data_IF_201210886845
#
_entry.id   IF_201210886845
#
_cell.length_a   1.000
_cell.length_b   1.000
_cell.length_c   1.000
_cell.angle_alpha   90.00
_cell.angle_beta   90.00
_cell.angle_gamma   90.00
#
_symmetry.space_group_name_H-M   'P 1'
#
loop_
_entity.id
_entity.type
_entity.pdbx_description
1 polymer ?
#
# COMPACT_ATOMS: atom_id res chain seq x y z
N UNK A 1 26.04 5.11 -5.16
CA UNK A 1 25.79 4.35 -5.10
C UNK A 1 24.89 3.82 -4.36
N UNK A 2 23.70 3.55 -4.38
CA UNK A 2 22.85 3.16 -3.41
C UNK A 2 22.82 1.50 -2.66
N UNK A 3 22.68 1.14 -1.26
CA UNK A 3 22.95 0.15 -1.05
C UNK A 3 21.71 0.16 0.36
N UNK A 4 20.67 -1.35 0.52
CA UNK A 4 19.76 -1.45 1.19
C UNK A 4 19.83 -2.93 2.32
N UNK A 5 19.96 -2.66 3.38
CA UNK A 5 19.73 -4.65 3.66
C UNK A 5 19.18 -3.89 5.35
N UNK A 6 17.93 -4.64 5.18
CA UNK A 6 17.03 -4.76 5.82
C UNK A 6 16.98 -6.56 6.50
N UNK A 7 17.07 -6.36 8.16
CA UNK A 7 17.51 -7.57 8.23
C UNK A 7 16.48 -8.65 8.74
N UNK A 8 15.20 -7.52 9.48
CA UNK A 8 14.00 -7.52 10.15
C UNK A 8 13.22 -6.28 9.62
N UNK A 9 12.51 -6.43 8.36
CA UNK A 9 11.51 -5.44 8.25
C UNK A 9 10.32 -5.61 9.06
N UNK A 10 9.65 -4.79 8.68
CA UNK A 10 8.48 -4.79 9.98
C UNK A 10 7.13 -4.67 8.74
N UNK A 11 6.85 -6.10 8.51
CA UNK A 11 5.94 -7.14 7.58
C UNK A 11 5.00 -6.87 8.06
N UNK A 12 3.96 -5.52 7.02
CA UNK A 12 2.28 -6.03 7.80
C UNK A 12 1.59 -6.27 6.01
N UNK A 13 1.09 -7.89 6.03
CA UNK A 13 0.59 -8.39 5.21
C UNK A 13 -0.78 -8.00 5.10
N UNK A 14 -1.41 -7.04 4.21
CA UNK A 14 -3.04 -6.69 3.66
C UNK A 14 -4.13 -8.01 3.93
N UNK A 15 -4.86 -7.61 4.73
CA UNK A 15 -5.54 -9.11 4.72
C UNK A 15 -6.22 -9.44 3.07
N UNK A 16 -6.57 -8.18 2.21
CA UNK A 16 -7.58 -8.24 0.74
C UNK A 16 -6.47 -8.56 0.01
N UNK A 17 -4.64 -9.01 0.56
CA UNK A 17 -3.77 -9.48 -0.71
C UNK A 17 -3.52 -10.58 -0.07
N UNK A 18 -3.63 -11.27 0.84
CA UNK A 18 -3.56 -12.26 1.48
C UNK A 18 -4.72 -13.49 1.36
N UNK A 19 -5.65 -12.75 1.02
CA UNK A 19 -7.26 -13.52 0.62
C UNK A 19 -6.91 -13.69 -0.61
N UNK A 20 -6.84 -12.77 -1.81
CA UNK A 20 -6.66 -12.93 -3.14
C UNK A 20 -5.64 -14.19 -3.12
N UNK A 21 -4.54 -13.97 -3.02
CA UNK A 21 -3.48 -15.26 -2.67
C UNK A 21 -4.02 -16.81 -2.05
N UNK A 22 -5.20 -16.67 -1.40
CA UNK A 22 -6.14 -18.18 -1.18
C UNK A 22 -6.89 -18.25 -2.22
N UNK A 23 -7.12 -17.34 -3.32
CA UNK A 23 -8.21 -18.07 -4.22
C UNK A 23 -9.30 -17.76 -3.77
N UNK A 24 -9.83 -16.39 -2.84
CA UNK A 24 -11.65 -16.35 -2.74
C UNK A 24 -11.25 -14.60 -2.96
N UNK A 25 -12.44 -14.15 -3.72
CA UNK A 25 -12.55 -13.38 -4.14
C UNK A 25 -13.36 -12.31 -2.99
N UNK A 26 -13.35 -11.19 -3.25
CA UNK A 26 -13.64 -9.33 -2.28
C UNK A 26 -14.65 -10.26 -1.69
N UNK A 27 -16.05 -10.59 -2.26
CA UNK A 27 -16.70 -10.82 -1.65
C UNK A 27 -17.44 -12.10 -0.83
N UNK A 28 -16.18 -12.59 -0.85
CA UNK A 28 -16.69 -14.44 -0.41
C UNK A 28 -16.71 -14.26 1.33
N UNK A 29 -17.56 -14.94 1.69
CA UNK A 29 -17.40 -15.34 3.20
C UNK A 29 -16.52 -16.25 3.72
N UNK A 30 -15.39 -16.03 4.56
CA UNK A 30 -14.66 -17.17 4.68
C UNK A 30 -15.48 -18.24 5.56
N UNK A 31 -15.34 -19.33 5.48
CA UNK A 31 -15.62 -20.21 6.67
C UNK A 31 -15.20 -19.85 7.53
N UNK A 32 -15.58 -20.57 9.01
CA UNK A 32 -15.21 -20.39 10.21
C UNK A 32 -13.41 -20.91 10.23
N UNK A 33 -13.28 -21.90 9.49
CA UNK A 33 -12.19 -22.94 9.46
C UNK A 33 -11.21 -22.15 8.60
N UNK A 34 -11.44 -21.41 7.58
CA UNK A 34 -10.73 -20.86 6.77
C UNK A 34 -10.08 -19.23 7.45
N UNK A 35 -10.76 -18.63 8.26
CA UNK A 35 -10.42 -17.66 9.29
C UNK A 35 -9.23 -18.37 10.43
N UNK A 36 -9.75 -19.17 10.99
CA UNK A 36 -8.76 -19.90 11.44
C UNK A 36 -7.23 -20.26 10.99
N UNK A 37 -7.33 -21.22 10.35
CA UNK A 37 -6.51 -21.11 9.66
C UNK A 37 -5.62 -19.83 9.34
N UNK A 38 -5.88 -18.87 8.73
CA UNK A 38 -5.43 -17.40 7.90
C UNK A 38 -5.05 -16.90 9.26
N UNK A 39 -6.16 -16.49 10.63
CA UNK A 39 -5.51 -16.06 11.59
C UNK A 39 -4.28 -16.87 12.15
N UNK A 40 -4.03 -18.28 12.27
CA UNK A 40 -3.00 -19.08 12.61
C UNK A 40 -1.57 -18.89 11.69
N UNK A 41 -1.98 -18.80 10.56
CA UNK A 41 -0.66 -18.89 9.63
C UNK A 41 -0.07 -17.56 10.09
N UNK A 42 -0.85 -16.10 10.08
CA UNK A 42 -0.14 -14.86 10.45
C UNK A 42 0.58 -14.80 11.93
N UNK A 43 -0.22 -15.40 12.72
CA UNK A 43 -0.09 -15.33 14.17
C UNK A 43 1.52 -16.33 14.08
N UNK A 44 1.62 -17.22 13.53
CA UNK A 44 2.50 -17.80 13.75
C UNK A 44 4.28 -17.46 12.32
N UNK A 45 3.81 -16.43 11.97
CA UNK A 45 4.93 -15.97 11.03
C UNK A 45 5.32 -14.77 11.58
N UNK A 46 4.64 -14.23 12.14
CA UNK A 46 4.71 -12.71 13.51
C UNK A 46 5.69 -13.42 14.43
N UNK A 47 5.69 -14.43 15.17
CA UNK A 47 6.28 -15.24 16.28
C UNK A 47 7.59 -15.66 15.66
N UNK A 48 7.26 -16.98 14.21
CA UNK A 48 8.55 -16.92 13.78
C UNK A 48 9.69 -16.68 12.63
N UNK A 49 8.68 -15.86 11.94
CA UNK A 49 9.10 -15.61 10.65
C UNK A 49 10.90 -14.78 10.88
N UNK A 50 11.67 -14.59 9.78
CA UNK A 50 12.56 -13.86 9.70
C UNK A 50 12.50 -13.30 8.12
N UNK A 51 11.80 -12.24 7.61
CA UNK A 51 11.64 -11.62 6.61
C UNK A 51 13.37 -11.07 6.33
N UNK A 52 13.24 -10.74 4.95
CA UNK A 52 14.70 -9.88 4.72
C UNK A 52 14.48 -9.26 3.53
N UNK A 53 15.20 -8.25 3.19
CA UNK A 53 15.38 -7.32 1.95
C UNK A 53 17.17 -6.88 1.90
N UNK A 54 17.20 -7.32 0.58
CA UNK A 54 18.87 -6.65 -0.23
C UNK A 54 18.39 -6.08 -1.10
N UNK A 55 18.92 -4.63 -1.02
CA UNK A 55 19.11 -4.06 -2.49
C UNK A 55 20.29 -3.35 -3.11
N UNK A 56 20.58 -3.41 -4.25
CA UNK A 56 21.91 -2.15 -4.53
C UNK A 56 22.12 -1.72 -5.58
N UNK A 57 21.96 -0.83 -5.88
CA UNK A 57 22.22 0.22 -7.30
C UNK A 57 23.41 -0.77 -8.27
N UNK A 58 23.24 -1.10 -9.28
CA UNK A 58 23.95 -1.78 -10.33
C UNK A 58 25.03 -0.93 -10.62
N UNK A 59 26.22 -1.03 -10.93
CA UNK A 59 27.52 -0.23 -11.44
C UNK A 59 27.39 0.65 -12.24
N UNK A 60 26.66 -0.20 -13.53
CA UNK A 60 26.64 0.25 -14.53
C UNK A 60 25.54 -0.60 -15.69
N UNK A 61 24.50 0.35 -16.48
CA UNK A 61 23.63 -0.04 -17.44
C UNK A 61 24.00 0.29 -19.21
N UNK A 62 23.93 -0.92 -19.19
CA UNK A 62 23.87 -0.63 -21.19
C UNK A 62 23.04 -1.31 -22.16
N UNK A 63 22.22 -0.80 -22.80
CA UNK A 63 20.90 -1.65 -23.86
C UNK A 63 21.76 -1.30 -24.98
N UNK A 64 21.52 -2.48 -25.45
CA UNK A 64 22.28 -2.57 -27.35
C UNK A 64 22.28 -3.84 -27.47
N UNK A 65 22.15 -3.90 -28.96
CA UNK A 65 21.37 -5.22 -29.66
C UNK A 65 20.50 -6.24 -29.72
N UNK A 66 19.72 -5.51 -28.75
CA UNK A 66 18.72 -6.83 -28.31
C UNK A 66 18.48 -7.13 -26.81
N UNK A 67 19.44 -6.57 -26.39
CA UNK A 67 20.25 -7.17 -25.03
C UNK A 67 20.31 -6.00 -23.47
N UNK A 68 20.13 -6.32 -22.63
CA UNK A 68 20.55 -5.83 -21.22
C UNK A 68 21.93 -6.04 -20.45
N UNK A 69 22.46 -5.52 -20.53
CA UNK A 69 24.10 -5.67 -20.18
C UNK A 69 23.99 -4.98 -18.58
N UNK A 70 24.08 -5.72 -17.45
CA UNK A 70 23.86 -4.99 -16.33
C UNK A 70 25.72 -5.43 -15.82
N UNK A 71 25.98 -4.18 -15.47
CA UNK A 71 27.92 -4.55 -15.21
C UNK A 71 28.86 -5.65 -15.88
N UNK A 72 27.89 -5.56 -17.16
CA UNK A 72 28.82 -6.31 -18.30
C UNK A 72 27.99 -7.67 -17.94
N UNK A 73 27.16 -7.85 -17.53
CA UNK A 73 26.48 -9.70 -17.53
C UNK A 73 25.15 -9.59 -18.64
N UNK A 74 25.00 -10.15 -19.76
CA UNK A 74 24.14 -9.89 -20.18
C UNK A 74 22.68 -10.48 -19.99
N UNK A 75 21.75 -10.10 -20.41
CA UNK A 75 20.06 -10.37 -19.78
C UNK A 75 19.23 -10.49 -20.57
N UNK A 76 18.02 -11.08 -20.98
CA UNK A 76 17.04 -11.31 -22.48
C UNK A 76 16.07 -11.00 -21.97
N UNK A 77 15.32 -9.44 -22.05
CA UNK A 77 14.02 -9.65 -21.54
C UNK A 77 13.49 -8.30 -23.17
N UNK A 78 12.78 -8.65 -23.61
CA UNK A 78 12.07 -7.83 -24.83
C UNK A 78 11.58 -6.66 -23.71
N UNK A 79 10.50 -7.40 -22.96
CA UNK A 79 9.55 -6.49 -21.94
C UNK A 79 10.20 -5.74 -21.19
N UNK A 80 11.52 -6.24 -20.81
CA UNK A 80 12.26 -5.21 -19.57
C UNK A 80 13.22 -4.40 -20.41
N UNK A 81 13.36 -4.40 -21.59
CA UNK A 81 14.43 -3.84 -22.35
C UNK A 81 13.81 -2.60 -22.98
N UNK A 82 12.50 -2.65 -23.52
CA UNK A 82 11.50 -1.76 -24.34
C UNK A 82 11.49 -0.96 -22.73
N UNK A 83 10.92 -1.14 -21.82
CA UNK A 83 10.59 -0.78 -20.69
C UNK A 83 11.45 0.11 -19.92
N UNK A 84 12.81 -0.16 -20.22
CA UNK A 84 14.22 0.60 -19.73
C UNK A 84 14.18 1.71 -20.98
N UNK A 85 14.37 1.27 -21.81
CA UNK A 85 14.13 2.59 -23.23
C UNK A 85 13.60 3.36 -23.68
N UNK A 86 11.75 3.12 -23.39
CA UNK A 86 11.07 4.23 -23.23
C UNK A 86 10.76 5.02 -22.36
N UNK A 87 11.18 4.40 -20.82
CA UNK A 87 11.58 5.18 -19.67
C UNK A 87 12.69 6.09 -19.56
N UNK A 88 14.10 5.99 -21.09
CA UNK A 88 15.38 6.26 -20.80
C UNK A 88 16.16 6.27 -19.93
N UNK A 89 15.32 4.99 -18.91
CA UNK A 89 16.26 4.77 -17.70
C UNK A 89 17.64 4.70 -17.74
N UNK A 90 18.66 5.33 -16.67
CA UNK A 90 19.99 5.32 -17.04
C UNK A 90 20.90 4.41 -15.96
N UNK A 91 20.39 4.07 -14.95
CA UNK A 91 20.26 2.59 -14.66
C UNK A 91 19.36 1.75 -13.19
N UNK A 92 19.93 0.65 -12.70
CA UNK A 92 19.24 -0.10 -11.93
C UNK A 92 19.00 -0.34 -10.64
N UNK A 93 18.10 -0.68 -9.95
CA UNK A 93 18.21 -1.07 -8.48
C UNK A 93 18.07 -2.63 -8.75
N UNK A 94 19.07 -3.60 -7.84
CA UNK A 94 18.79 -5.31 -8.01
C UNK A 94 18.34 -5.24 -6.75
N UNK A 95 17.49 -6.04 -6.32
CA UNK A 95 16.58 -6.76 -5.36
C UNK A 95 16.51 -8.31 -5.13
N UNK A 96 16.96 -8.26 -4.26
CA UNK A 96 16.52 -9.88 -3.27
C UNK A 96 16.09 -9.66 -2.07
N UNK A 97 14.66 -10.65 -1.81
CA UNK A 97 13.81 -10.61 -0.62
C UNK A 97 13.75 -12.05 -0.23
N UNK A 98 13.45 -12.33 0.81
CA UNK A 98 12.52 -13.55 1.45
C UNK A 98 11.69 -13.63 2.86
N UNK A 99 11.18 -14.32 2.77
CA UNK A 99 10.03 -14.52 4.13
C UNK A 99 11.15 -15.41 4.91
N UNK A 100 12.47 -15.69 4.79
CA UNK A 100 12.79 -16.44 6.04
C UNK A 100 12.71 -18.40 5.35
N UNK A 101 13.74 -19.43 6.23
CA UNK A 101 13.67 -20.61 6.27
C UNK A 101 12.70 -21.58 6.82
N UNK A 102 12.25 -20.14 7.71
CA UNK A 102 12.08 -20.79 9.00
C UNK A 102 10.25 -21.63 8.95
N UNK A 103 9.76 -20.55 7.66
CA UNK A 103 8.02 -20.72 7.12
C UNK A 103 8.48 -22.02 6.29
N UNK A 104 9.29 -22.23 5.67
CA UNK A 104 9.17 -23.34 4.52
C UNK A 104 9.71 -24.68 5.12
N UNK A 105 10.51 -24.46 6.05
CA UNK A 105 10.24 -26.12 7.41
C UNK A 105 9.49 -25.98 7.94
N UNK A 106 8.61 -24.99 8.71
CA UNK A 106 7.18 -25.57 9.41
C UNK A 106 6.31 -26.05 8.53
N UNK A 107 6.28 -25.48 7.17
CA UNK A 107 5.57 -25.91 6.24
C UNK A 107 5.40 -27.63 5.65
N UNK A 108 6.72 -27.89 5.50
CA UNK A 108 7.48 -28.95 5.36
C UNK A 108 6.51 -30.12 6.65
N UNK A 109 7.08 -30.11 7.92
CA UNK A 109 6.71 -30.37 8.87
C UNK A 109 5.05 -30.51 9.02
N UNK A 110 4.35 -29.46 8.62
CA UNK A 110 2.44 -29.67 8.30
C UNK A 110 2.57 -30.73 7.95
N UNK A 111 3.02 -30.99 6.01
CA UNK A 111 2.71 -31.78 5.43
C UNK A 111 2.96 -33.44 5.78
N UNK A 112 4.15 -33.35 6.03
CA UNK A 112 4.51 -34.85 6.86
C UNK A 112 3.63 -34.48 8.07
N UNK A 113 3.22 -33.68 9.10
CA UNK A 113 2.06 -33.85 9.62
C UNK A 113 0.87 -34.51 9.10
N UNK A 114 0.19 -34.57 8.28
CA UNK A 114 -0.78 -34.76 7.65
C UNK A 114 -1.54 -33.54 8.02
N UNK A 115 -1.40 -32.62 7.64
CA UNK A 115 -2.36 -30.86 8.00
C UNK A 115 -1.71 -30.09 6.53
N UNK A 116 -2.83 -30.74 5.51
CA UNK A 116 -2.35 -30.22 4.26
C UNK A 116 -2.97 -28.71 4.24
N UNK A 117 -4.27 -28.45 4.86
CA UNK A 117 -5.20 -26.97 5.18
C UNK A 117 -3.88 -25.99 5.99
N UNK A 118 -2.91 -26.43 7.02
CA UNK A 118 -2.31 -25.42 7.92
C UNK A 118 -1.26 -25.03 6.27
N UNK A 119 -0.55 -26.43 6.24
CA UNK A 119 0.63 -26.19 5.41
C UNK A 119 0.31 -25.25 3.88
N UNK A 120 -0.61 -25.40 3.16
CA UNK A 120 -1.22 -24.23 2.50
C UNK A 120 -1.35 -22.98 2.71
N UNK A 121 -2.30 -22.33 3.65
CA UNK A 121 -2.20 -21.18 4.26
C UNK A 121 -1.32 -20.47 4.88
N UNK A 122 -0.53 -21.77 5.38
CA UNK A 122 1.35 -20.86 5.73
C UNK A 122 2.18 -20.53 4.22
N UNK A 123 1.90 -22.12 3.45
CA UNK A 123 2.79 -21.09 2.22
C UNK A 123 2.30 -19.76 1.23
N UNK A 124 0.87 -19.59 1.51
CA UNK A 124 0.46 -18.63 0.86
C UNK A 124 0.56 -17.58 1.36
N UNK A 125 1.10 -17.53 2.64
CA UNK A 125 1.06 -16.60 3.51
C UNK A 125 2.63 -16.06 3.44
N UNK A 126 3.45 -17.12 2.73
CA UNK A 126 4.72 -17.02 2.86
C UNK A 126 5.53 -15.95 1.42
N UNK A 127 4.15 -16.39 0.44
CA UNK A 127 3.92 -15.37 -1.09
C UNK A 127 3.67 -14.29 -0.28
N UNK A 128 2.31 -13.73 -0.18
CA UNK A 128 2.08 -12.86 0.43
C UNK A 128 3.11 -11.82 1.44
N UNK A 129 3.80 -12.13 2.05
CA UNK A 129 5.10 -11.44 2.69
C UNK A 129 6.24 -10.69 1.55
N UNK A 130 6.76 -11.94 0.39
CA UNK A 130 7.55 -11.63 -0.49
C UNK A 130 7.16 -10.43 -1.26
N UNK A 131 6.20 -10.62 -1.66
CA UNK A 131 5.16 -9.79 -2.29
C UNK A 131 4.99 -8.12 -1.45
N UNK A 132 4.67 -8.17 -0.15
CA UNK A 132 4.71 -7.11 0.51
C UNK A 132 6.02 -6.59 1.10
N UNK A 133 7.02 -7.05 1.39
CA UNK A 133 8.62 -7.12 1.28
C UNK A 133 9.08 -6.57 -0.35
N UNK A 134 8.56 -6.71 -1.54
CA UNK A 134 9.37 -6.05 -2.53
C UNK A 134 8.60 -4.83 -2.59
N UNK A 135 7.03 -5.13 -2.49
CA UNK A 135 6.06 -3.76 -2.50
C UNK A 135 7.04 -2.49 -1.36
N UNK A 136 7.25 -2.93 -0.63
CA UNK A 136 8.09 -2.33 0.93
C UNK A 136 9.35 -1.76 0.44
N UNK A 137 10.01 -2.67 -0.45
CA UNK A 137 11.42 -2.36 -1.18
C UNK A 137 11.11 -0.94 -1.85
N UNK A 138 10.54 -1.18 -2.88
CA UNK A 138 9.77 -0.44 -3.87
C UNK A 138 9.28 0.92 -3.28
N UNK A 139 8.62 0.91 -2.69
CA UNK A 139 8.73 2.48 -1.83
C UNK A 139 9.81 3.18 -1.28
N UNK A 140 10.15 2.61 -0.75
CA UNK A 140 11.48 2.87 -0.09
C UNK A 140 12.50 3.58 -1.19
N UNK A 141 12.76 2.46 -2.55
CA UNK A 141 13.29 2.98 -3.61
C UNK A 141 13.11 4.44 -4.09
N UNK A 142 11.26 4.66 -4.20
CA UNK A 142 10.77 5.68 -4.84
C UNK A 142 10.81 7.21 -3.92
N UNK A 143 10.91 6.74 -2.70
CA UNK A 143 11.45 7.82 -1.68
C UNK A 143 13.26 8.18 -1.87
N UNK A 144 14.15 7.47 -2.22
CA UNK A 144 15.36 7.58 -2.19
C UNK A 144 15.53 8.31 -3.76
N UNK A 145 14.55 8.06 -4.69
CA UNK A 145 14.65 8.56 -5.56
C UNK A 145 14.48 9.73 -5.99
N UNK A 146 13.33 10.02 -5.58
CA UNK A 146 12.50 11.29 -5.24
C UNK A 146 13.59 12.45 -4.57
N UNK A 147 14.14 12.24 -4.07
CA UNK A 147 15.30 13.32 -2.89
C UNK A 147 16.09 13.35 -4.33
N UNK A 148 16.54 12.63 -5.25
CA UNK A 148 17.38 12.91 -6.34
C UNK A 148 16.70 13.52 -7.68
N UNK A 149 15.50 13.83 -7.37
CA UNK A 149 14.75 14.05 -8.72
C UNK A 149 14.72 12.97 -10.15
N UNK A 150 14.51 12.02 -9.42
CA UNK A 150 14.74 10.70 -10.04
C UNK A 150 12.96 9.74 -9.82
N UNK A 151 12.67 9.01 -10.65
CA UNK A 151 12.02 8.30 -10.88
C UNK A 151 12.17 6.45 -10.52
N UNK A 152 11.61 5.75 -10.03
CA UNK A 152 11.64 4.29 -9.98
C UNK A 152 10.55 3.71 -10.76
N UNK A 153 10.98 2.41 -11.87
CA UNK A 153 10.03 1.98 -12.58
C UNK A 153 9.52 0.73 -11.69
N UNK A 154 8.85 0.49 -12.21
CA UNK A 154 7.95 -1.14 -11.78
C UNK A 154 9.19 -2.21 -11.62
N UNK A 155 9.25 -3.01 -11.03
CA UNK A 155 9.93 -4.22 -10.66
C UNK A 155 9.48 -5.35 -11.89
N UNK A 156 10.78 -5.70 -12.36
CA UNK A 156 10.23 -6.83 -13.43
C UNK A 156 11.58 -8.35 -12.46
N UNK A 157 11.43 -9.23 -12.71
CA UNK A 157 11.90 -10.55 -12.36
C UNK A 157 11.97 -11.61 -13.80
N UNK A 158 13.04 -12.47 -13.33
CA UNK A 158 12.89 -13.91 -14.44
C UNK A 158 11.75 -14.71 -14.30
N UNK A 159 11.52 -14.94 -15.14
CA UNK A 159 10.35 -16.01 -14.74
C UNK A 159 9.06 -15.22 -14.94
N UNK A 160 9.15 -13.99 -15.37
CA UNK A 160 7.97 -12.90 -16.00
C UNK A 160 7.85 -13.16 -17.26
N UNK A 161 6.90 -13.28 -18.34
CA UNK A 161 6.74 -12.74 -20.01
C UNK A 161 7.83 -12.38 -20.49
N UNK A 162 8.22 -13.04 -20.91
CA UNK A 162 9.51 -12.56 -22.14
C UNK A 162 10.63 -12.24 -21.34
N UNK A 163 10.82 -13.17 -20.31
CA UNK A 163 12.30 -13.04 -19.14
C UNK A 163 11.91 -14.85 -19.10
N UNK A 164 13.10 -15.16 -19.38
CA UNK A 164 13.66 -16.80 -19.29
C UNK A 164 13.84 -16.97 -17.84
N UNK A 165 13.16 -17.72 -17.02
CA UNK A 165 13.32 -18.09 -15.75
C UNK A 165 15.21 -18.54 -15.78
N UNK A 166 15.69 -19.21 -16.73
CA UNK A 166 16.70 -19.68 -16.57
C UNK A 166 17.53 -18.78 -15.88
N UNK A 167 17.52 -17.45 -16.14
CA UNK A 167 18.72 -16.35 -16.25
C UNK A 167 18.28 -15.88 -14.85
N UNK A 168 17.78 -16.62 -14.05
CA UNK A 168 17.55 -16.22 -12.43
C UNK A 168 19.53 -16.32 -11.42
N UNK A 169 19.90 -17.42 -11.56
CA UNK A 169 20.64 -17.88 -11.38
C UNK A 169 22.20 -16.91 -11.57
N UNK A 170 22.27 -16.02 -12.72
CA UNK A 170 22.82 -15.37 -13.35
C UNK A 170 22.59 -13.93 -12.30
N UNK A 171 21.42 -13.53 -12.50
CA UNK A 171 20.88 -12.28 -11.56
C UNK A 171 21.46 -12.61 -10.20
N UNK A 172 21.04 -13.83 -9.56
CA UNK A 172 21.47 -13.79 -8.39
C UNK A 172 22.98 -13.60 -7.92
N UNK A 173 24.15 -14.40 -9.02
CA UNK A 173 25.11 -14.58 -8.76
C UNK A 173 25.78 -12.90 -9.04
N UNK A 174 24.84 -12.09 -9.81
CA UNK A 174 24.66 -10.53 -10.17
C UNK A 174 24.59 -9.66 -8.85
N UNK A 175 23.96 -9.64 -7.89
CA UNK A 175 23.29 -9.21 -6.68
C UNK A 175 24.42 -9.58 -5.36
N UNK A 176 25.10 -10.60 -5.56
CA UNK A 176 26.43 -10.61 -4.74
C UNK A 176 27.44 -10.54 -4.79
N UNK A 177 27.82 -10.02 -5.96
CA UNK A 177 29.63 -9.83 -6.62
C UNK A 177 29.56 -8.82 -6.35
N UNK A 178 28.89 -7.39 -6.00
CA UNK A 178 29.67 -5.85 -6.03
C UNK A 178 28.77 -5.12 -5.09
N UNK A 179 28.06 -6.14 -4.13
CA UNK A 179 27.86 -5.33 -2.56
C UNK A 179 28.66 -5.44 -1.83
N UNK A 180 28.65 -4.60 -0.94
CA UNK A 180 29.41 -4.01 -0.12
C UNK A 180 29.22 -5.19 1.14
N UNK A 181 28.04 -5.84 1.18
CA UNK A 181 26.98 -6.02 2.40
C UNK A 181 26.85 -7.87 1.61
N UNK A 182 26.99 -8.74 2.34
CA UNK A 182 26.48 -9.87 1.93
C UNK A 182 24.59 -9.93 2.53
N UNK A 183 24.24 -10.98 1.31
CA UNK A 183 22.91 -11.49 1.43
C UNK A 183 22.59 -11.54 2.93
N UNK A 184 21.89 -11.41 3.81
CA UNK A 184 21.47 -11.25 4.80
C UNK A 184 21.24 -13.19 5.37
N UNK A 185 20.78 -13.75 4.24
CA UNK A 185 20.44 -15.00 4.42
C UNK A 185 20.78 -15.95 3.26
N UNK A 186 21.45 -17.11 3.52
CA UNK A 186 21.51 -17.95 2.40
C UNK A 186 20.36 -17.73 0.76
N UNK A 187 21.09 -17.79 -0.48
CA UNK A 187 19.80 -18.35 -1.45
C UNK A 187 20.54 -18.30 -2.14
N UNK A 188 19.72 -19.97 -3.09
CA UNK A 188 20.53 -20.73 -4.11
C UNK A 188 19.56 -20.41 -4.98
N UNK A 189 19.76 -20.52 -6.22
CA UNK A 189 18.93 -20.71 -7.85
C UNK A 189 19.33 -22.32 -8.23
N UNK A 190 18.46 -23.28 -8.16
CA UNK A 190 18.18 -24.59 -8.39
C UNK A 190 18.22 -24.42 -10.32
N UNK A 191 18.78 -25.45 -10.56
CA UNK A 191 19.12 -25.58 -12.25
C UNK A 191 17.91 -25.28 -12.91
N UNK A 192 16.64 -25.39 -12.24
CA UNK A 192 14.92 -25.28 -12.83
C UNK A 192 14.88 -23.85 -13.08
N UNK A 193 15.97 -22.54 -12.33
CA UNK A 193 15.49 -21.38 -11.94
C UNK A 193 14.94 -21.07 -10.77
N UNK A 194 13.99 -21.77 -10.10
CA UNK A 194 13.73 -21.42 -8.59
C UNK A 194 14.60 -21.57 -7.73
N UNK A 195 13.85 -20.84 -7.11
CA UNK A 195 14.83 -20.16 -5.56
C UNK A 195 14.94 -21.43 -4.27
N UNK A 196 15.23 -21.40 -3.53
CA UNK A 196 15.84 -21.89 -2.66
C UNK A 196 16.12 -20.64 -1.26
N UNK A 197 15.29 -20.53 -0.11
CA UNK A 197 14.48 -20.99 0.60
C UNK A 197 13.20 -20.44 -0.77
N UNK A 198 12.01 -21.28 -1.19
CA UNK A 198 11.10 -21.09 -2.14
C UNK A 198 10.25 -19.60 -1.71
N UNK A 199 10.01 -19.23 -0.82
CA UNK A 199 9.69 -17.88 -0.53
C UNK A 199 10.61 -16.54 -0.57
N UNK A 200 11.21 -16.78 -1.43
CA UNK A 200 12.18 -15.41 -2.29
C UNK A 200 11.86 -15.19 -3.48
N UNK A 201 12.35 -13.82 -3.59
CA UNK A 201 12.19 -13.35 -5.13
C UNK A 201 13.84 -12.62 -5.19
N UNK A 202 14.16 -12.87 -6.66
CA UNK A 202 14.61 -11.34 -7.51
C UNK A 202 13.63 -10.56 -8.02
N UNK A 203 14.46 -9.22 -7.97
CA UNK A 203 13.38 -8.21 -9.32
C UNK A 203 14.71 -7.16 -9.39
N UNK A 204 14.56 -6.69 -10.53
CA UNK A 204 15.42 -5.47 -10.65
C UNK A 204 14.06 -3.98 -11.13
N UNK A 205 14.95 -3.02 -10.29
CA UNK A 205 13.76 -2.19 -10.94
C UNK A 205 15.08 -1.01 -11.30
N UNK A 206 14.60 -0.28 -12.78
CA UNK A 206 15.18 0.63 -13.41
C UNK A 206 14.62 1.85 -12.51
N UNK A 207 15.54 2.93 -12.85
CA UNK A 207 15.16 4.09 -12.65
C UNK A 207 15.99 5.68 -13.64
N UNK A 208 15.22 6.34 -13.92
CA UNK A 208 15.19 7.46 -14.55
C UNK A 208 15.27 8.71 -13.88
N UNK A 209 15.84 9.57 -14.73
CA UNK A 209 16.08 11.11 -14.45
C UNK A 209 14.67 12.07 -15.71
N UNK A 210 14.42 11.07 -16.40
CA UNK A 210 13.25 11.09 -17.11
C UNK A 210 11.88 11.23 -16.69
N UNK A 211 11.75 11.57 -15.44
CA UNK A 211 9.93 11.36 -14.66
C UNK A 211 9.23 11.50 -15.44
N UNK A 212 8.73 12.78 -16.55
CA UNK A 212 7.74 12.89 -17.31
C UNK A 212 7.79 11.67 -18.61
N UNK A 213 8.91 10.78 -18.59
CA UNK A 213 8.29 9.63 -19.36
C UNK A 213 7.74 8.68 -18.69
N UNK A 214 7.82 8.39 -17.16
CA UNK A 214 7.43 7.57 -16.44
C UNK A 214 6.22 7.65 -16.42
N UNK A 215 5.25 8.87 -16.40
CA UNK A 215 3.82 8.99 -16.61
C UNK A 215 2.89 9.05 -17.39
N UNK A 216 4.11 8.24 -18.93
CA UNK A 216 3.33 7.84 -19.88
C UNK A 216 3.32 6.19 -19.97
N UNK A 217 4.13 5.37 -18.96
CA UNK A 217 3.73 4.27 -18.61
C UNK A 217 2.80 3.32 -17.82
N UNK A 218 2.01 3.78 -17.67
CA UNK A 218 0.49 3.64 -17.08
C UNK A 218 -0.06 2.35 -17.61
N UNK A 219 0.68 1.85 -18.92
CA UNK A 219 0.52 0.89 -19.48
C UNK A 219 1.31 -0.67 -18.70
N UNK A 220 2.05 -0.01 -17.72
CA UNK A 220 3.04 -1.06 -17.38
C UNK A 220 2.14 -1.95 -16.30
N UNK A 221 1.03 -1.44 -15.58
CA UNK A 221 0.26 -1.98 -14.36
C UNK A 221 -0.64 -3.24 -15.18
N UNK A 222 -0.20 -4.29 -15.16
CA UNK A 222 -0.46 -5.83 -15.72
C UNK A 222 -2.13 -5.70 -15.61
N UNK A 223 -2.32 -5.47 -14.73
CA UNK A 223 -4.08 -5.67 -13.99
C UNK A 223 -5.14 -4.48 -14.32
N UNK A 224 -4.45 -3.30 -14.75
CA UNK A 224 -5.08 -2.57 -15.77
C UNK A 224 -5.10 -2.95 -17.51
N UNK A 225 -4.33 -2.89 -17.72
CA UNK A 225 -4.01 -3.58 -19.44
C UNK A 225 -4.91 -5.30 -19.67
N UNK A 226 -5.15 -6.10 -19.00
CA UNK A 226 -5.67 -7.42 -18.70
C UNK A 226 -6.90 -7.56 -19.43
N UNK A 227 -6.70 -7.98 -20.50
CA UNK A 227 -8.28 -8.07 -21.57
C UNK A 227 -9.30 -9.68 -21.20
N UNK A 228 -8.85 -10.08 -19.63
CA UNK A 228 -9.74 -10.97 -19.09
C UNK A 228 -10.51 -10.25 -18.30
N UNK A 229 -11.96 -10.02 -19.24
CA UNK A 229 -13.23 -9.06 -18.35
C UNK A 229 -13.54 -9.88 -16.72
N UNK A 230 -13.50 -10.97 -16.94
CA UNK A 230 -14.33 -11.72 -15.82
C UNK A 230 -13.53 -11.71 -13.86
N UNK A 231 -11.84 -11.37 -14.15
CA UNK A 231 -11.09 -11.66 -13.84
C UNK A 231 -11.62 -10.69 -12.17
N UNK A 232 -12.20 -12.30 -11.40
CA UNK A 232 -12.51 -11.62 -10.24
C UNK A 232 -11.23 -11.12 -8.73
N UNK A 233 -9.64 -11.29 -9.39
CA UNK A 233 -8.64 -11.11 -8.69
C UNK A 233 -8.07 -9.69 -9.30
N UNK A 234 -8.90 -9.42 -10.17
CA UNK A 234 -8.07 -7.65 -10.20
C UNK A 234 -7.77 -7.15 -9.47
N UNK A 235 -6.50 -6.65 -9.55
CA UNK A 235 -5.81 -5.31 -8.42
C UNK A 235 -5.86 -4.04 -8.59
N UNK A 236 -6.47 -3.60 -10.23
CA UNK A 236 -7.44 -2.19 -10.79
C UNK A 236 -7.86 -2.28 -11.44
N UNK A 237 -9.11 -1.08 -11.19
CA UNK A 237 -10.45 -1.16 -11.93
C UNK A 237 -9.92 -1.49 -13.41
N UNK A 238 -10.74 -1.79 -14.89
CA UNK A 238 -10.24 -2.35 -15.38
C UNK A 238 -10.39 -0.41 -16.48
N UNK A 239 -9.31 -0.36 -17.07
CA UNK A 239 -9.24 1.08 -18.21
C UNK A 239 -10.32 0.76 -18.88
N UNK A 240 -11.07 2.34 -19.23
CA UNK A 240 -11.91 1.70 -20.06
C UNK A 240 -11.28 2.11 -21.38
N UNK A 241 -10.86 1.12 -22.29
CA UNK A 241 -10.90 1.08 -23.21
C UNK A 241 -12.49 1.11 -24.11
N UNK A 242 -12.37 2.04 -24.62
CA UNK A 242 -14.26 2.08 -25.50
C UNK A 242 -14.32 0.83 -26.68
N UNK A 243 -15.49 0.56 -26.08
CA UNK A 243 -16.54 0.35 -27.35
C UNK A 243 -17.46 -0.38 -26.19
N UNK A 244 -18.76 0.12 -26.49
CA UNK A 244 -20.07 -0.36 -26.49
C UNK A 244 -21.20 -0.59 -25.29
N UNK A 245 -21.97 0.91 -25.34
CA UNK A 245 -23.27 0.60 -24.63
C UNK A 245 -24.05 -0.60 -24.78
N UNK A 246 -24.44 -2.12 -24.01
CA UNK A 246 -25.79 -1.92 -23.50
C UNK A 246 -26.05 -3.11 -22.55
N UNK A 247 -26.61 -2.50 -21.49
CA UNK A 247 -27.54 -3.33 -20.53
C UNK A 247 -26.83 -2.89 -18.96
N UNK A 248 -27.20 -2.21 -18.41
CA UNK A 248 -27.64 -2.06 -16.99
C UNK A 248 -29.42 -3.30 -16.69
N UNK A 249 -29.78 -3.89 -16.03
CA UNK A 249 -29.75 -3.22 -14.64
C UNK A 249 -29.89 -4.88 -13.32
N UNK A 250 -29.36 -4.65 -12.25
CA UNK A 250 -29.95 -5.56 -10.98
C UNK A 250 -29.80 -4.94 -9.88
N UNK A 251 -29.97 -4.01 -8.99
CA UNK A 251 -30.10 -3.67 -7.51
C UNK A 251 -30.05 -4.93 -6.26
N UNK A 252 -29.28 -5.34 -6.04
CA UNK A 252 -29.52 -6.52 -4.86
C UNK A 252 -28.84 -5.41 -3.70
N UNK A 253 -29.55 -5.50 -2.57
CA UNK A 253 -29.02 -4.59 -1.26
C UNK A 253 -27.87 -5.04 -0.34
N UNK A 254 -27.05 -4.61 0.16
CA UNK A 254 -26.11 -5.04 0.89
C UNK A 254 -26.49 -5.16 2.46
N UNK A 255 -26.37 -6.72 2.89
CA UNK A 255 -26.86 -6.97 4.04
C UNK A 255 -25.51 -6.78 4.85
N UNK A 256 -25.30 -6.27 5.81
CA UNK A 256 -24.43 -6.05 7.12
C UNK A 256 -24.00 -7.29 7.63
N UNK A 257 -23.22 -7.84 8.13
CA UNK A 257 -22.67 -8.57 8.94
C UNK A 257 -22.04 -7.70 9.90
N UNK A 258 -22.18 -7.86 11.40
CA UNK A 258 -22.22 -7.99 12.87
C UNK A 258 -21.40 -8.99 12.94
N UNK A 259 -20.50 -8.74 13.73
CA UNK A 259 -19.28 -9.21 14.82
C UNK A 259 -19.19 -8.72 15.63
N UNK A 260 -20.12 -9.48 16.77
CA UNK A 260 -19.98 -8.94 18.31
C UNK A 260 -19.11 -9.68 18.96
N UNK A 261 -17.82 -8.84 19.33
CA UNK A 261 -17.01 -9.07 20.42
C UNK A 261 -17.03 -8.45 21.45
N UNK A 262 -17.36 -9.33 22.56
CA UNK A 262 -17.68 -9.08 23.88
C UNK A 262 -16.35 -8.93 25.04
N UNK A 263 -16.04 -8.27 26.12
CA UNK A 263 -15.39 -8.49 27.16
C UNK A 263 -14.18 -7.10 27.39
N UNK A 264 -14.17 -6.22 28.00
CA UNK A 264 -14.70 -6.18 29.28
C UNK A 264 -14.08 -5.13 29.90
N UNK A 265 -15.07 -4.41 31.08
CA UNK A 265 -14.58 -2.88 31.60
C UNK A 265 -13.38 -3.07 32.24
N UNK A 266 -12.97 -1.76 32.39
CA UNK A 266 -11.85 -1.40 33.45
C UNK A 266 -11.37 0.10 32.51
N UNK A 267 -11.53 1.55 33.27
CA UNK A 267 -11.50 2.45 33.58
C UNK A 267 -11.07 3.21 32.34
N UNK A 268 -11.85 4.51 32.15
CA UNK A 268 -11.58 5.42 31.46
C UNK A 268 -11.05 6.46 30.49
N UNK A 269 -10.03 5.57 29.81
CA UNK A 269 -9.03 5.56 28.70
C UNK A 269 -9.54 5.50 27.37
N UNK A 270 -9.80 6.79 26.54
CA UNK A 270 -10.28 7.11 25.42
C UNK A 270 -9.58 6.09 24.45
N UNK A 271 -10.20 5.23 23.80
CA UNK A 271 -9.57 4.49 23.13
C UNK A 271 -9.75 5.11 21.36
N UNK A 272 -8.84 5.42 20.42
CA UNK A 272 -8.50 5.60 19.55
C UNK A 272 -8.00 4.70 18.03
N UNK A 273 -9.17 4.39 17.58
CA UNK A 273 -8.29 3.71 16.28
C UNK A 273 -7.28 4.15 15.90
N UNK A 274 -6.60 5.62 15.55
CA UNK A 274 -5.39 5.79 15.62
C UNK A 274 -4.66 6.12 16.74
N UNK A 275 -3.22 5.40 16.59
CA UNK A 275 -2.05 4.99 17.20
C UNK A 275 -1.57 6.39 18.04
N UNK A 276 -1.70 6.87 19.52
CA UNK A 276 -1.88 8.06 20.07
C UNK A 276 -0.29 9.03 19.61
N UNK A 277 0.82 8.41 19.01
CA UNK A 277 1.66 8.79 18.62
C UNK A 277 1.64 9.23 17.50
N UNK A 278 0.93 8.81 16.35
CA UNK A 278 0.58 9.74 15.44
C UNK A 278 -0.54 10.78 15.18
N UNK A 279 -1.41 10.51 16.50
CA UNK A 279 -2.23 11.63 16.57
C UNK A 279 -1.78 12.89 17.08
N UNK A 280 -0.92 12.83 17.81
CA UNK A 280 0.64 13.85 18.69
C UNK A 280 1.27 14.54 17.29
N UNK A 281 1.38 13.82 16.55
CA UNK A 281 2.80 14.34 15.37
C UNK A 281 1.85 14.94 14.45
N UNK A 282 0.45 14.45 14.40
CA UNK A 282 -0.40 15.46 13.35
C UNK A 282 -0.97 16.03 13.63
N UNK A 283 -1.52 16.31 14.97
CA UNK A 283 -1.87 17.33 15.88
C UNK A 283 -1.12 18.57 15.83
N UNK A 284 0.39 17.86 15.74
CA UNK A 284 1.55 19.10 16.05
C UNK A 284 1.71 19.76 14.43
N UNK A 285 2.20 18.98 13.53
CA UNK A 285 2.39 19.07 12.08
C UNK A 285 1.15 19.75 10.96
N UNK A 286 0.28 19.38 11.71
CA UNK A 286 -1.22 19.09 10.23
C UNK A 286 -2.33 20.20 10.77
N UNK A 287 -2.61 19.83 11.92
CA UNK A 287 -3.92 20.48 12.54
C UNK A 287 -3.52 22.09 13.34
N UNK A 288 -4.30 22.98 12.57
CA UNK A 288 -4.33 24.64 13.62
C UNK A 288 -5.96 24.64 13.87
N UNK A 289 -5.70 25.06 15.24
CA UNK A 289 -6.71 25.75 15.66
C UNK A 289 -7.17 26.97 15.77
N UNK A 290 -7.99 27.95 15.78
CA UNK A 290 -8.65 29.08 16.54
C UNK A 290 -9.77 29.19 17.54
N UNK A 291 -9.35 29.50 18.37
CA UNK A 291 -10.51 30.11 19.42
C UNK A 291 -11.04 31.12 19.17
N UNK A 292 -12.38 31.25 18.99
CA UNK A 292 -13.00 32.27 19.12
C UNK A 292 -13.02 32.95 20.88
N UNK A 293 -13.73 34.02 21.33
CA UNK A 293 -14.05 34.40 22.31
C UNK A 293 -15.52 34.08 23.03
N UNK A 294 -16.27 33.51 21.91
CA UNK A 294 -17.55 32.48 22.48
C UNK A 294 -17.31 31.32 22.89
N UNK A 295 -16.16 30.94 22.52
CA UNK A 295 -16.19 29.00 22.53
C UNK A 295 -15.88 28.21 21.79
N UNK A 296 -16.53 28.95 20.73
CA UNK A 296 -16.04 28.27 19.11
C UNK A 296 -14.57 28.31 18.76
N UNK A 297 -14.54 26.67 18.31
CA UNK A 297 -13.59 26.79 17.87
C UNK A 297 -13.19 26.27 15.88
N UNK A 298 -12.57 26.97 15.22
CA UNK A 298 -12.13 26.48 13.92
C UNK A 298 -10.69 25.69 13.98
N UNK A 299 -11.02 24.52 13.42
CA UNK A 299 -9.81 23.51 13.20
C UNK A 299 -9.85 23.84 11.76
N UNK A 300 -8.59 23.65 11.05
CA UNK A 300 -8.01 23.07 9.78
C UNK A 300 -6.80 22.11 9.86
N UNK A 301 -7.34 20.89 9.32
CA UNK A 301 -6.12 19.53 9.27
C UNK A 301 -6.12 19.97 7.35
N UNK A 302 -4.84 19.82 7.21
CA UNK A 302 -4.07 19.68 6.13
C UNK A 302 -3.58 17.83 6.18
N UNK A 303 -4.06 17.07 4.71
CA UNK A 303 -3.71 16.48 4.09
C UNK A 303 -2.80 16.28 2.99
N UNK A 304 -1.97 15.93 3.55
CA UNK A 304 -0.91 15.69 2.51
C UNK A 304 -1.06 14.04 1.87
N UNK A 305 -1.01 13.48 0.07
CA UNK A 305 -1.13 12.90 0.07
C UNK A 305 -0.45 12.63 -1.62
N UNK A 306 -0.59 11.83 -2.46
CA UNK A 306 -0.14 11.56 -3.59
C UNK A 306 -1.38 10.66 -4.75
N UNK A 307 -1.46 10.71 -5.81
CA UNK A 307 -2.81 10.41 -6.51
C UNK A 307 -2.11 9.06 -6.66
N UNK A 308 -3.25 7.96 -7.09
CA UNK A 308 -2.83 6.41 -7.22
C UNK A 308 -2.61 6.32 -8.69
N UNK A 309 -2.81 7.13 -9.66
CA UNK A 309 -2.17 7.03 -10.91
C UNK A 309 -0.68 8.12 -10.93
N UNK A 310 -0.21 7.72 -12.68
CA UNK A 310 1.15 7.88 -13.06
C UNK A 310 2.42 8.92 -11.29
N UNK A 311 2.98 7.47 -10.78
CA UNK A 311 3.64 7.70 -9.48
C UNK A 311 3.24 8.88 -8.63
N UNK A 312 2.56 8.93 -8.40
CA UNK A 312 1.74 9.92 -7.27
C UNK A 312 2.08 11.32 -7.64
N UNK A 313 1.32 12.25 -8.30
CA UNK A 313 1.07 13.96 -7.84
C UNK A 313 0.88 14.23 -6.83
N UNK A 314 1.65 15.20 -6.20
CA UNK A 314 1.09 15.55 -4.48
C UNK A 314 0.28 15.85 -4.66
N UNK A 315 -0.67 15.64 -3.73
CA UNK A 315 -2.10 16.41 -3.61
C UNK A 315 -2.81 16.97 -2.23
N UNK A 316 -2.71 18.13 -1.70
CA UNK A 316 -3.26 18.64 -0.32
C UNK A 316 -4.76 18.79 -0.53
N UNK A 317 -5.35 18.30 0.83
CA UNK A 317 -6.53 18.78 0.81
C UNK A 317 -6.28 19.19 2.36
N UNK A 318 -7.31 20.25 2.31
CA UNK A 318 -7.68 21.06 3.49
C UNK A 318 -9.42 20.53 4.29
N UNK A 319 -8.84 20.26 5.50
CA UNK A 319 -10.29 19.82 5.99
C UNK A 319 -10.87 20.93 7.13
N UNK A 320 -11.87 21.56 6.94
CA UNK A 320 -12.49 22.77 7.92
C UNK A 320 -13.25 21.61 8.60
N UNK A 321 -12.84 22.34 10.10
CA UNK A 321 -14.03 21.59 11.56
C UNK A 321 -14.74 23.07 11.78
N UNK A 322 -15.62 23.18 11.82
CA UNK A 322 -16.51 24.33 12.54
C UNK A 322 -16.92 23.35 14.32
N UNK A 323 -16.53 24.00 15.35
CA UNK A 323 -16.81 23.10 16.62
C UNK A 323 -17.66 24.49 17.56
N UNK A 324 -18.34 24.18 18.33
CA UNK A 324 -19.26 24.66 19.52
C UNK A 324 -18.72 24.75 20.07
N UNK A 325 -18.55 25.51 21.15
CA UNK A 325 -17.90 25.50 22.70
C UNK A 325 -17.87 24.13 23.37
N UNK A 326 -17.02 24.23 24.47
CA UNK A 326 -16.68 22.63 24.50
C UNK A 326 -17.82 22.27 25.85
N UNK A 327 -18.73 23.25 26.31
CA UNK A 327 -19.69 22.59 27.23
C UNK A 327 -21.36 22.04 26.33
N UNK A 328 -20.55 22.81 24.82
CA UNK A 328 -21.27 21.64 24.30
C UNK A 328 -20.86 20.45 23.21
N UNK A 329 -19.46 20.69 24.30
CA UNK A 329 -18.94 18.82 23.94
C UNK A 329 -18.65 18.95 22.72
N UNK A 330 -17.97 20.03 22.21
CA UNK A 330 -17.20 20.41 21.11
C UNK A 330 -18.66 20.01 19.55
N UNK A 331 -19.64 20.40 19.84
CA UNK A 331 -20.32 20.06 18.51
C UNK A 331 -19.98 20.58 17.45
N UNK A 332 -20.20 19.40 16.28
CA UNK A 332 -19.78 19.91 15.28
C UNK A 332 -20.84 20.30 14.32
N UNK A 333 -20.55 22.15 14.28
CA UNK A 333 -21.04 22.71 13.71
C UNK A 333 -20.87 23.13 11.97
N UNK A 334 -20.12 22.50 11.72
CA UNK A 334 -19.30 22.92 10.03
C UNK A 334 -18.59 21.61 9.51
N UNK A 335 -18.51 21.44 8.49
CA UNK A 335 -17.26 20.82 7.73
C UNK A 335 -17.82 21.09 6.28
N UNK A 336 -15.98 21.19 6.26
CA UNK A 336 -15.44 21.53 4.27
C UNK A 336 -14.78 20.96 4.38
N UNK A 337 -14.10 20.44 3.14
CA UNK A 337 -13.42 19.72 2.51
C UNK A 337 -13.23 19.82 1.32
N UNK A 338 -11.88 20.28 0.62
CA UNK A 338 -12.04 20.58 -0.02
C UNK A 338 -10.30 20.77 -0.52
N UNK A 339 -10.20 20.65 -2.08
CA UNK A 339 -8.21 20.42 -2.45
C UNK A 339 -7.77 21.90 -2.00
N UNK A 340 -6.66 21.93 -1.21
CA UNK A 340 -5.79 23.49 -0.90
C UNK A 340 -5.83 24.63 -1.41
N UNK A 341 -5.60 25.53 -1.08
CA UNK A 341 -5.57 26.36 -1.93
C UNK A 341 -4.43 26.74 -2.85
N UNK A 342 -4.33 26.78 -4.16
CA UNK A 342 -3.31 26.64 -5.13
C UNK A 342 -2.79 25.33 -5.60
N UNK A 343 -3.51 24.09 -4.70
CA UNK A 343 -3.03 22.43 -5.01
C UNK A 343 -4.15 22.44 -6.42
N UNK A 344 -3.14 21.30 -6.99
CA UNK A 344 -3.48 20.72 -8.46
C UNK A 344 -2.97 19.05 -8.53
N UNK A 345 -3.10 18.60 -7.72
CA UNK A 345 -2.80 17.41 -7.50
C UNK A 345 -4.01 16.68 -7.64
N UNK A 346 -5.19 16.93 -7.05
CA UNK A 346 -6.55 16.52 -7.07
C UNK A 346 -6.95 16.46 -8.56
N UNK A 347 -6.56 17.26 -9.86
CA UNK A 347 -6.74 17.41 -10.64
C UNK A 347 -6.33 16.19 -11.99
N UNK A 348 -5.36 15.42 -10.93
CA UNK A 348 -4.82 13.97 -11.37
C UNK A 348 -5.16 12.97 -11.36
N UNK A 349 -6.23 13.27 -10.40
CA UNK A 349 -6.86 11.57 -9.68
C UNK A 349 -7.66 11.04 -10.98
N UNK A 350 -7.97 9.86 -11.18
CA UNK A 350 -8.79 9.09 -12.32
C UNK A 350 -10.05 9.48 -12.04
N UNK A 351 -10.90 9.55 -11.26
CA UNK A 351 -12.35 9.86 -10.71
C UNK A 351 -12.41 11.46 -11.16
N UNK A 352 -11.39 12.35 -11.10
CA UNK A 352 -11.45 13.86 -11.34
C UNK A 352 -11.65 13.98 -12.66
N UNK A 353 -10.61 13.05 -13.53
CA UNK A 353 -10.82 13.51 -15.23
C UNK A 353 -11.89 12.29 -15.70
N UNK A 354 -12.60 11.54 -15.02
CA UNK A 354 -13.56 10.70 -15.49
C UNK A 354 -15.08 11.74 -15.33
N UNK A 355 -14.97 12.31 -14.10
CA UNK A 355 -16.20 13.43 -14.05
C UNK A 355 -16.04 13.94 -12.43
N UNK A 356 -15.10 15.04 -12.69
CA UNK A 356 -14.57 16.24 -11.47
C UNK A 356 -16.25 16.59 -10.75
N UNK A 357 -17.08 16.94 -11.23
CA UNK A 357 -17.84 17.42 -10.87
C UNK A 357 -18.79 16.81 -10.06
N UNK A 358 -18.57 15.30 -9.87
CA UNK A 358 -19.80 13.93 -9.54
C UNK A 358 -18.39 14.16 -8.33
N UNK A 359 -17.02 14.02 -8.41
CA UNK A 359 -16.00 13.55 -7.39
C UNK A 359 -16.34 14.60 -6.19
N UNK A 360 -15.80 15.85 -6.78
CA UNK A 360 -15.56 17.09 -5.79
C UNK A 360 -17.11 17.30 -5.49
N UNK A 361 -18.54 17.07 -5.56
CA UNK A 361 -19.78 16.77 -4.90
C UNK A 361 -19.58 16.11 -3.80
N UNK A 362 -19.39 14.79 -4.48
CA UNK A 362 -19.07 13.94 -3.24
C UNK A 362 -18.16 14.20 -2.55
N UNK A 363 -17.00 14.62 -2.41
CA UNK A 363 -16.22 15.16 -1.43
C UNK A 363 -16.57 16.29 -0.60
N UNK A 364 -17.71 17.35 -1.26
CA UNK A 364 -18.54 18.38 -0.38
C UNK A 364 -19.12 18.10 0.24
N UNK A 365 -20.15 16.91 0.01
CA UNK A 365 -21.26 16.60 0.78
C UNK A 365 -21.07 15.72 1.96
N UNK A 366 -19.88 14.66 1.97
CA UNK A 366 -19.15 13.89 2.83
C UNK A 366 -19.27 15.20 4.19
N UNK A 367 -20.17 14.36 5.09
CA UNK A 367 -20.17 15.24 6.94
C UNK A 367 -20.25 14.23 7.74
N UNK A 368 -19.55 13.24 7.88
CA UNK A 368 -19.42 12.29 9.19
C UNK A 368 -19.74 13.28 10.75
N UNK A 369 -20.84 12.84 11.56
CA UNK A 369 -20.72 13.28 12.82
C UNK A 369 -21.15 14.58 12.84
N UNK A 370 -21.45 15.32 11.75
CA UNK A 370 -22.44 16.86 11.76
C UNK A 370 -23.02 16.57 12.44
N UNK A 371 -23.46 18.07 13.86
CA UNK A 371 -24.30 17.69 14.72
C UNK A 371 -24.46 16.72 15.87
N UNK A 372 -23.39 15.88 15.63
CA UNK A 372 -23.10 15.33 17.07
C UNK A 372 -21.70 16.20 17.37
N UNK A 373 -21.62 15.51 19.53
CA UNK A 373 -20.65 16.29 19.91
C UNK A 373 -19.36 15.34 19.13
N UNK A 374 -18.12 16.13 19.42
CA UNK A 374 -16.87 15.83 18.69
C UNK A 374 -16.54 14.56 18.96
N UNK A 375 -16.81 13.95 20.31
CA UNK A 375 -16.59 12.66 21.01
C UNK A 375 -17.12 11.41 19.93
N UNK A 376 -18.11 11.91 19.49
CA UNK A 376 -19.04 11.06 18.77
C UNK A 376 -18.08 10.25 17.93
N UNK A 377 -16.97 10.38 16.95
CA UNK A 377 -16.08 10.05 16.18
C UNK A 377 -15.46 8.49 16.91
N UNK A 378 -15.15 8.65 18.19
CA UNK A 378 -14.68 7.69 18.86
C UNK A 378 -15.48 6.10 18.99
N UNK A 379 -16.74 6.32 18.73
CA UNK A 379 -17.75 5.25 18.80
C UNK A 379 -18.16 4.94 17.07
N UNK A 380 -17.40 6.34 16.40
CA UNK A 380 -18.20 6.28 14.45
C UNK A 380 -17.74 4.69 14.03
N UNK A 381 -18.29 3.78 13.34
CA UNK A 381 -17.62 2.79 12.95
C UNK A 381 -17.72 3.22 11.40
N UNK A 382 -16.57 2.74 11.30
CA UNK A 382 -16.33 3.23 9.47
C UNK A 382 -15.34 1.87 9.39
N UNK A 383 -15.00 1.60 7.79
CA UNK A 383 -14.43 0.88 6.79
C UNK A 383 -12.40 0.82 7.49
N UNK A 384 -12.06 -0.24 8.48
CA UNK A 384 -10.88 -0.13 8.50
C UNK A 384 -10.09 -0.18 6.86
N UNK A 385 -9.28 1.02 6.50
CA UNK A 385 -9.03 1.13 5.25
C UNK A 385 -7.33 1.55 5.46
N UNK A 386 -6.59 0.58 4.86
CA UNK A 386 -4.82 1.41 4.62
C UNK A 386 -4.92 2.26 3.70
N UNK A 387 -3.90 3.30 3.40
CA UNK A 387 -3.70 4.34 2.58
C UNK A 387 -3.99 4.07 1.14
N UNK A 388 -5.81 4.07 0.45
CA UNK A 388 -6.57 3.78 0.23
C UNK A 388 -7.13 4.78 -1.02
N UNK A 389 -7.18 5.52 -2.16
CA UNK A 389 -7.60 5.84 -3.08
C UNK A 389 -8.34 6.68 -2.76
N UNK A 390 -7.70 8.55 -2.60
CA UNK A 390 -8.66 9.15 -2.27
C UNK A 390 -10.27 9.67 -2.92
N UNK A 391 -10.04 8.70 -3.73
CA UNK A 391 -11.21 8.58 -5.25
C UNK A 391 -12.33 7.67 -4.25
N UNK A 392 -11.93 7.01 -3.62
CA UNK A 392 -12.80 5.65 -2.85
C UNK A 392 -14.15 6.68 -1.84
N UNK A 393 -15.11 6.17 -1.87
CA UNK A 393 -15.96 6.70 -0.41
C UNK A 393 -15.43 5.86 0.84
N UNK A 394 -14.84 4.86 1.14
CA UNK A 394 -14.74 4.32 2.18
C UNK A 394 -13.31 4.92 3.06
N UNK A 395 -12.52 5.17 2.00
CA UNK A 395 -11.02 5.85 1.95
C UNK A 395 -11.25 7.34 2.63
N UNK A 396 -12.70 8.07 2.00
CA UNK A 396 -12.61 9.46 2.52
C UNK A 396 -12.89 9.10 3.60
N UNK A 397 -14.09 8.33 4.25
CA UNK A 397 -14.51 7.83 5.49
C UNK A 397 -13.64 7.64 6.46
N UNK A 398 -12.59 7.26 6.17
CA UNK A 398 -11.46 6.72 7.07
C UNK A 398 -10.33 8.08 7.27
N UNK A 399 -10.40 8.78 6.01
CA UNK A 399 -9.14 10.03 6.21
C UNK A 399 -10.26 11.04 7.23
N UNK A 400 -11.39 11.00 7.49
CA UNK A 400 -12.28 12.21 7.84
C UNK A 400 -12.20 11.85 9.51
N UNK A 401 -12.15 10.01 9.67
CA UNK A 401 -12.20 9.71 11.04
C UNK A 401 -10.85 9.95 11.59
N UNK A 402 -9.39 10.13 10.77
CA UNK A 402 -8.38 10.53 11.30
C UNK A 402 -8.26 12.22 11.95
N UNK A 403 -9.03 13.04 10.77
CA UNK A 403 -9.13 14.14 11.00
C UNK A 403 -9.72 14.41 12.32
N UNK A 404 -11.30 13.74 12.67
CA UNK A 404 -11.44 14.38 13.84
C UNK A 404 -11.33 13.98 14.62
N UNK A 405 -10.38 12.12 15.13
CA UNK A 405 -9.94 12.17 16.14
C UNK A 405 -8.27 12.69 16.36
N UNK A 406 -7.94 13.02 15.42
CA UNK A 406 -6.62 14.37 15.36
C UNK A 406 -7.20 15.38 16.62
N UNK A 407 -9.18 16.25 15.98
CA UNK A 407 -8.72 16.95 16.21
C UNK A 407 -9.09 17.23 18.02
N UNK A 408 -9.90 15.80 18.34
CA UNK A 408 -10.47 15.36 19.69
C UNK A 408 -9.36 15.31 20.53
N UNK A 409 -8.06 14.29 20.02
CA UNK A 409 -7.12 14.89 20.66
C UNK A 409 -6.35 15.51 21.08
N UNK A 410 -6.04 16.59 20.26
CA UNK A 410 -5.84 17.64 20.75
C UNK A 410 -6.12 18.97 21.62
N UNK A 411 -7.49 19.10 21.56
CA UNK A 411 -8.69 19.59 22.13
C UNK A 411 -8.30 19.10 23.87
N UNK A 412 -8.36 17.61 23.63
CA UNK A 412 -8.37 16.85 25.14
C UNK A 412 -7.11 17.15 25.64
N UNK A 413 -6.30 17.47 25.18
CA UNK A 413 -4.40 17.25 25.82
C UNK A 413 -4.08 18.62 26.31
N UNK A 414 -4.78 19.43 25.14
CA UNK A 414 -4.85 20.89 25.98
C UNK A 414 -5.51 21.40 26.95
N UNK A 415 -6.55 20.83 26.64
CA UNK A 415 -7.37 21.22 28.39
C UNK A 415 -6.85 20.36 29.59
N UNK A 416 -5.79 19.72 29.27
CA UNK A 416 -5.21 19.33 30.20
C UNK A 416 -3.63 20.50 31.02
N UNK A 417 -3.65 21.21 30.31
CA UNK A 417 -2.44 21.98 29.86
C UNK A 417 -3.04 23.18 30.35
N UNK A 418 -3.94 23.82 30.46
CA UNK A 418 -4.40 24.63 31.38
C UNK A 418 -4.42 24.87 32.74
N UNK A 419 -3.99 25.32 33.72
CA UNK A 419 -4.05 25.62 35.54
C UNK A 419 -5.40 25.49 35.65
#
# INVERSE_FOLDING_TARGET
>A
MMELVDREPDVNVQPAEYRRLLGYPPEHEWSERARELADWARAWYAQNGRPWVYAREAENLEIAGGSIHIEGVPFHSQRLQGTLERAGAHGLILVAAGAGVELEQEARKLWDDGKPDEYFFLEVFGSAVVEQLTHMAGARLCAWAEELGMAVLPHYSPGYPEWEIGEQARLLNLIGRSGKQALPYPLEALDSGALRPKKSQLAVFGFTRRTERVRRLTELIPCENCSFLPCQYRRAPQGDGAADDRRAPGNVPSETFHFVSANGAGDGEVKYTVKTKALKRWAEERLTLHRSPDGTVEALFRYDGTTCTNMGHPLTFHYHVGLGPREDGYRIREQRCGPAPGDTGHTHMCRYQENSNELLNAIASEKPCLGQPLSAVLSWQRPECAPGCYCEPPSREHKWGIVLETIHFALAHQAKKEP
#
